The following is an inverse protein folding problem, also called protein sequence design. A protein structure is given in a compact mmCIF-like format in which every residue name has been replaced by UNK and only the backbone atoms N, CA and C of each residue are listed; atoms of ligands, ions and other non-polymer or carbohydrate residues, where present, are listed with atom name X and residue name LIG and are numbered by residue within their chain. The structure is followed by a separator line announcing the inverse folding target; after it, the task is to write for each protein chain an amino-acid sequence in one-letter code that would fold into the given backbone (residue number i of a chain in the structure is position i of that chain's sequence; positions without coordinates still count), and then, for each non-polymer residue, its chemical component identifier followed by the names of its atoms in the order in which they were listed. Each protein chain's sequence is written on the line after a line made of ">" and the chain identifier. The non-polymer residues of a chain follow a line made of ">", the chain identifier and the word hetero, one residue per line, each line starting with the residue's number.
data_IF_278842583839
#
_entry.id   IF_278842583839
#
_cell.length_a   1.000
_cell.length_b   1.000
_cell.length_c   1.000
_cell.angle_alpha   90.00
_cell.angle_beta   90.00
_cell.angle_gamma   90.00
#
_symmetry.space_group_name_H-M   'P 1'
#
loop_
_entity.id
_entity.type
_entity.pdbx_description
1 polymer ?
#
# COMPACT_ATOMS: atom_id res chain seq x y z
N UNK A 1 37.06 13.63 23.05
CA UNK A 1 36.59 14.66 22.04
C UNK A 1 35.07 14.29 22.12
N UNK A 2 34.42 15.65 21.63
CA UNK A 2 33.11 15.52 20.97
C UNK A 2 33.03 16.32 19.42
N UNK A 3 31.97 15.58 18.68
CA UNK A 3 31.72 16.23 17.37
C UNK A 3 30.50 16.03 16.79
N UNK A 4 29.81 16.78 15.98
CA UNK A 4 28.68 16.67 15.25
C UNK A 4 28.81 16.54 13.78
N UNK A 5 28.16 15.34 12.86
CA UNK A 5 28.10 15.47 12.04
C UNK A 5 26.68 16.29 11.40
N UNK A 6 26.56 16.72 10.06
CA UNK A 6 25.06 17.10 9.49
C UNK A 6 25.35 16.38 8.19
N UNK A 7 24.65 15.43 7.59
CA UNK A 7 24.34 15.25 6.05
C UNK A 7 22.83 15.53 5.41
N UNK A 8 22.64 15.87 4.56
CA UNK A 8 21.04 15.63 3.89
C UNK A 8 21.45 14.95 2.29
N UNK A 9 20.88 14.49 2.33
CA UNK A 9 20.30 13.61 0.72
C UNK A 9 19.04 13.12 0.40
N UNK A 10 18.79 12.48 -0.60
CA UNK A 10 17.04 12.08 -1.41
C UNK A 10 17.34 11.01 -2.10
N UNK A 11 16.79 10.11 -1.72
CA UNK A 11 16.53 8.92 -2.93
C UNK A 11 15.43 8.78 -3.76
N UNK A 12 15.58 8.19 -4.53
CA UNK A 12 14.36 8.62 -5.82
C UNK A 12 13.56 7.12 -5.86
N UNK A 13 12.28 7.38 -6.49
CA UNK A 13 11.31 6.12 -6.41
C UNK A 13 11.56 5.37 -8.08
N UNK A 14 11.76 4.44 -7.84
CA UNK A 14 11.97 3.80 -9.59
C UNK A 14 11.03 2.71 -10.57
N UNK A 15 9.95 3.00 -9.65
CA UNK A 15 8.79 2.93 -10.64
C UNK A 15 8.90 1.17 -11.17
N UNK A 16 8.41 1.25 -12.48
CA UNK A 16 8.16 -0.13 -13.38
C UNK A 16 7.19 -1.35 -12.68
N UNK A 17 6.76 -2.16 -13.91
CA UNK A 17 6.25 -3.11 -14.09
C UNK A 17 5.83 -3.52 -12.19
N UNK A 18 4.01 -3.76 -11.98
CA UNK A 18 3.96 -4.59 -11.19
C UNK A 18 2.08 -4.59 -11.46
N UNK A 19 1.97 -6.31 -11.20
CA UNK A 19 0.96 -6.91 -10.85
C UNK A 19 0.40 -7.04 -10.02
N UNK A 20 -1.26 -7.03 -9.91
CA UNK A 20 -1.74 -7.76 -8.68
C UNK A 20 -3.10 -8.14 -9.24
N UNK A 21 -4.03 -9.03 -8.14
CA UNK A 21 -5.02 -9.58 -8.50
C UNK A 21 -5.94 -9.58 -7.16
N UNK A 22 -7.25 -8.53 -7.45
CA UNK A 22 -8.25 -8.48 -6.36
C UNK A 22 -9.29 -9.18 -6.33
N UNK A 23 -10.23 -9.91 -4.62
CA UNK A 23 -11.10 -10.65 -5.46
C UNK A 23 -11.89 -10.48 -4.03
N UNK A 24 -12.99 -10.44 -4.29
CA UNK A 24 -13.66 -10.55 -3.16
C UNK A 24 -14.24 -11.97 -2.75
N UNK A 25 -14.17 -12.39 -1.86
CA UNK A 25 -15.06 -13.80 -1.11
C UNK A 25 -16.31 -13.41 -0.67
N UNK A 26 -16.91 -14.96 -0.68
CA UNK A 26 -18.64 -14.93 -0.55
C UNK A 26 -19.56 -13.76 0.92
N UNK A 27 -17.99 -14.17 1.71
CA UNK A 27 -18.09 -13.75 2.85
C UNK A 27 -18.17 -12.26 3.54
N UNK A 28 -17.46 -11.42 1.97
CA UNK A 28 -17.32 -10.10 1.70
C UNK A 28 -15.79 -10.17 2.49
N UNK A 29 -14.67 -10.94 2.21
CA UNK A 29 -13.95 -10.66 2.77
C UNK A 29 -13.02 -10.06 1.12
N UNK A 30 -11.80 -9.45 1.34
CA UNK A 30 -11.08 -8.94 0.35
C UNK A 30 -9.50 -10.12 0.25
N UNK A 31 -9.21 -10.31 -0.99
CA UNK A 31 -7.77 -11.22 -1.01
C UNK A 31 -7.29 -10.05 -1.88
N UNK A 32 -6.00 -9.71 -1.83
CA UNK A 32 -4.80 -9.06 -2.73
C UNK A 32 -3.62 -10.28 -3.41
N UNK A 33 -3.43 -10.70 -4.63
CA UNK A 33 -2.64 -11.34 -4.81
C UNK A 33 -1.48 -10.23 -5.26
N UNK A 34 -0.40 -10.58 -5.39
CA UNK A 34 0.72 -9.55 -5.57
C UNK A 34 2.29 -10.21 -5.51
N UNK A 35 2.72 -10.58 -7.41
CA UNK A 35 4.70 -10.87 -6.86
C UNK A 35 5.39 -10.04 -6.05
N UNK A 36 5.15 -9.20 -5.67
CA UNK A 36 6.40 -8.14 -4.54
C UNK A 36 6.28 -9.48 -3.47
N UNK A 37 7.47 -9.69 -3.10
CA UNK A 37 7.93 -10.25 -2.08
C UNK A 37 7.90 -8.94 -0.69
N UNK A 38 7.45 -9.45 0.91
CA UNK A 38 7.21 -8.68 1.66
C UNK A 38 8.30 -8.41 2.31
N UNK A 39 8.92 -7.33 1.88
CA UNK A 39 10.32 -6.38 2.12
C UNK A 39 9.89 -5.06 2.95
N UNK A 40 10.08 -5.19 4.35
CA UNK A 40 9.68 -3.78 4.86
C UNK A 40 8.17 -3.39 5.02
N UNK A 41 7.62 -4.38 5.04
CA UNK A 41 6.41 -4.89 5.64
C UNK A 41 5.39 -4.35 4.52
N UNK A 42 5.05 -4.27 3.12
CA UNK A 42 4.61 -4.25 2.28
C UNK A 42 2.99 -4.79 1.60
N UNK A 43 3.11 -6.10 3.00
CA UNK A 43 1.87 -6.39 2.83
C UNK A 43 1.05 -5.55 3.68
N UNK A 44 1.17 -5.20 4.71
CA UNK A 44 1.01 -5.06 5.75
C UNK A 44 -0.05 -3.16 5.15
N UNK A 45 1.23 -2.80 4.18
CA UNK A 45 0.61 -1.42 3.53
C UNK A 45 -0.41 -1.41 2.91
N UNK A 46 -0.73 -2.45 1.79
CA UNK A 46 -1.11 -3.00 0.72
C UNK A 46 -2.87 -3.55 1.57
N UNK A 47 -2.40 -3.86 2.53
CA UNK A 47 -4.10 -4.67 3.35
C UNK A 47 -4.70 -3.07 3.48
N UNK A 48 -3.57 -1.84 3.98
CA UNK A 48 -4.15 -1.01 4.69
C UNK A 48 -4.83 0.28 3.42
N UNK A 49 -4.18 0.25 2.17
CA UNK A 49 -4.64 0.93 0.79
C UNK A 49 -5.63 0.28 0.32
N UNK A 50 -6.02 -1.03 0.11
CA UNK A 50 -7.00 -1.60 -0.26
C UNK A 50 -8.30 -1.27 0.67
N UNK A 51 -7.99 -1.35 2.36
CA UNK A 51 -8.92 -1.20 3.22
C UNK A 51 -9.78 0.09 2.72
N UNK A 52 -8.70 1.57 2.64
CA UNK A 52 -8.82 2.91 2.70
C UNK A 52 -9.87 2.86 1.31
N UNK A 53 -9.14 2.16 0.05
CA UNK A 53 -9.96 2.49 -1.10
C UNK A 53 -11.40 1.72 -1.38
N UNK A 54 -11.28 0.75 -0.58
CA UNK A 54 -12.64 0.10 -0.36
C UNK A 54 -13.53 0.52 0.52
N UNK A 55 -13.21 1.23 1.81
CA UNK A 55 -14.02 1.77 2.61
C UNK A 55 -14.29 0.89 3.63
N UNK A 56 -13.76 -0.52 4.00
CA UNK A 56 -14.11 -1.54 5.04
C UNK A 56 -13.00 -1.41 5.94
N UNK A 57 -12.84 -1.93 7.07
CA UNK A 57 -12.02 -2.76 7.72
C UNK A 57 -10.59 -3.36 7.35
N UNK A 58 -9.52 -3.01 7.89
CA UNK A 58 -8.12 -3.59 7.39
C UNK A 58 -8.28 -5.20 7.46
N UNK A 59 -8.54 -5.57 8.52
CA UNK A 59 -8.75 -6.73 9.18
C UNK A 59 -9.51 -8.10 7.66
N UNK A 60 -10.61 -7.41 7.24
CA UNK A 60 -11.28 -7.60 5.99
C UNK A 60 -10.35 -7.86 4.89
N UNK A 61 -8.74 -7.76 4.94
CA UNK A 61 -8.03 -7.55 3.43
C UNK A 61 -7.38 -8.56 3.60
N UNK A 62 -6.72 -9.73 3.40
CA UNK A 62 -5.57 -10.41 3.39
C UNK A 62 -4.72 -10.10 1.76
N UNK A 63 -3.57 -10.24 2.35
CA UNK A 63 -2.41 -10.15 0.97
C UNK A 63 -1.56 -11.44 1.34
N UNK A 64 -1.49 -11.75 -0.18
CA UNK A 64 -0.97 -12.68 -0.53
C UNK A 64 0.13 -12.65 -1.54
N UNK A 65 1.16 -13.20 -1.42
CA UNK A 65 2.51 -13.35 -2.28
C UNK A 65 1.93 -14.37 -2.80
N UNK A 66 1.99 -14.28 -4.99
CA UNK A 66 1.34 -15.10 -5.37
C UNK A 66 3.08 -15.54 -6.27
N UNK A 67 2.52 -16.75 -7.30
CA UNK A 67 3.22 -16.98 -7.93
C UNK A 67 3.13 -16.26 -8.83
N UNK A 68 3.92 -15.58 -9.55
CA UNK A 68 4.69 -15.19 -10.94
C UNK A 68 4.54 -15.78 -11.95
N UNK A 69 3.53 -16.59 -12.07
CA UNK A 69 3.46 -17.58 -13.72
C UNK A 69 1.83 -17.29 -13.17
N UNK A 70 1.45 -16.96 -12.14
CA UNK A 70 -0.10 -16.78 -12.11
C UNK A 70 -0.78 -15.61 -12.27
N UNK A 71 0.02 -14.29 -11.73
CA UNK A 71 -0.67 -12.95 -10.92
C UNK A 71 0.33 -11.76 -12.59
N UNK A 72 0.50 -12.52 -13.02
CA UNK A 72 1.74 -11.73 -14.69
C UNK A 72 2.78 -11.29 -14.09
N UNK A 73 3.57 -9.70 -14.27
CA UNK A 73 5.05 -9.78 -14.62
C UNK A 73 5.05 -8.61 -12.95
N UNK A 74 5.59 -8.59 -12.07
CA UNK A 74 6.39 -7.69 -10.94
C UNK A 74 7.80 -7.52 -11.02
N UNK A 75 8.09 -6.45 -11.39
CA UNK A 75 10.03 -6.35 -11.87
C UNK A 75 10.35 -6.39 -10.21
N UNK A 76 11.94 -6.58 -10.12
CA UNK A 76 12.53 -6.41 -9.16
C UNK A 76 12.18 -5.99 -7.99
N UNK A 77 12.53 -6.24 -6.87
CA UNK A 77 12.27 -5.91 -5.60
C UNK A 77 13.46 -4.50 -5.11
N UNK A 78 13.85 -3.30 -5.58
CA UNK A 78 14.93 -2.59 -5.63
C UNK A 78 14.27 -1.11 -5.86
N UNK A 79 15.13 -0.24 -5.48
CA UNK A 79 15.12 1.25 -5.97
C UNK A 79 13.63 1.72 -5.50
N UNK A 80 13.33 1.49 -3.94
CA UNK A 80 12.45 1.79 -2.99
C UNK A 80 10.82 1.50 -3.92
N UNK A 81 10.66 0.46 -4.88
CA UNK A 81 9.37 0.98 -5.82
C UNK A 81 8.05 0.37 -5.40
N UNK A 82 8.39 -1.08 -4.38
CA UNK A 82 7.31 -2.04 -4.52
C UNK A 82 6.31 -1.26 -4.09
N UNK A 83 6.14 -0.41 -2.68
CA UNK A 83 4.87 -0.10 -2.24
C UNK A 83 4.60 0.65 -3.02
N UNK A 84 5.19 1.65 -4.04
CA UNK A 84 4.61 2.98 -4.87
C UNK A 84 3.92 1.77 -6.20
N UNK A 85 4.70 1.09 -6.85
CA UNK A 85 4.10 0.10 -7.61
C UNK A 85 3.11 -0.37 -7.43
N UNK A 86 2.59 -1.62 -6.14
CA UNK A 86 1.88 -2.06 -5.68
C UNK A 86 0.46 -1.03 -5.28
N UNK A 87 0.57 0.27 -4.93
CA UNK A 87 -0.20 0.87 -4.79
C UNK A 87 -1.29 1.92 -5.99
N UNK A 88 -0.14 1.73 -6.95
CA UNK A 88 -0.71 2.05 -8.56
C UNK A 88 -2.07 0.73 -8.96
N UNK A 89 -1.17 -0.56 -8.45
CA UNK A 89 -2.09 -1.53 -9.30
C UNK A 89 -2.96 -1.64 -8.46
N UNK A 90 -3.10 -1.41 -7.11
CA UNK A 90 -3.54 -2.12 -6.29
C UNK A 90 -4.91 -1.13 -6.56
N UNK A 91 -4.45 0.09 -6.69
CA UNK A 91 -5.92 1.75 -6.87
C UNK A 91 -6.06 1.12 -7.91
N UNK A 92 -6.27 0.46 -9.04
CA UNK A 92 -6.86 0.56 -10.66
C UNK A 92 -7.52 -0.69 -10.00
N UNK A 93 -7.04 -1.97 -9.93
CA UNK A 93 -7.97 -2.93 -9.25
C UNK A 93 -9.20 -2.29 -8.38
N UNK A 94 -8.95 -1.97 -7.56
CA UNK A 94 -9.79 -1.45 -6.14
C UNK A 94 -11.20 -0.38 -7.25
N UNK A 95 -10.97 0.19 -8.10
CA UNK A 95 -11.18 1.07 -8.91
C UNK A 95 -12.59 -0.34 -9.68
N UNK A 96 -11.85 -1.21 -10.80
CA UNK A 96 -12.69 -1.83 -11.62
C UNK A 96 -13.61 -2.90 -10.38
N UNK A 97 -13.46 -3.30 -9.48
CA UNK A 97 -14.07 -3.89 -7.95
C UNK A 97 -15.08 -3.26 -7.69
N UNK A 98 -14.95 -1.92 -7.23
CA UNK A 98 -15.89 -0.87 -7.24
C UNK A 98 -17.19 -0.58 -7.86
N UNK A 99 -16.52 -0.93 -9.42
CA UNK A 99 -17.39 -0.62 -10.77
C UNK A 99 -17.92 -1.40 -10.76
N UNK A 100 -18.28 -3.21 -10.66
CA UNK A 100 -18.51 -4.23 -10.44
C UNK A 100 -19.50 -4.45 -9.02
N UNK A 101 -19.04 -4.05 -7.91
CA UNK A 101 -20.18 -4.05 -7.40
C UNK A 101 -21.17 -2.61 -6.76
N UNK A 102 -21.13 -2.07 -7.73
CA UNK A 102 -21.89 -0.67 -8.17
C UNK A 102 -23.00 -1.59 -9.16
N UNK A 103 -22.77 -2.24 -10.19
CA UNK A 103 -22.80 -3.32 -11.36
C UNK A 103 -23.90 -4.08 -10.43
N UNK A 104 -23.72 -5.08 -9.22
CA UNK A 104 -24.31 -6.11 -8.59
C UNK A 104 -25.52 -5.57 -7.81
N UNK A 105 -25.10 -4.27 -7.37
CA UNK A 105 -25.86 -3.51 -6.45
C UNK A 105 -27.48 -2.86 -7.71
N UNK A 106 -27.50 -2.68 -8.88
CA UNK A 106 -27.57 -2.11 -9.87
C UNK A 106 -28.40 -3.30 -9.64
N UNK A 107 -28.39 -3.97 -10.53
CA UNK A 107 -29.28 -5.33 -9.92
C UNK A 107 -29.87 -6.11 -9.25
N UNK A 108 -29.34 -5.49 -8.38
CA UNK A 108 -30.12 -6.01 -6.86
C UNK A 108 -31.32 -5.32 -6.66
N UNK A 109 -31.24 -4.06 -6.67
CA UNK A 109 -32.09 -2.63 -6.81
C UNK A 109 -33.00 -2.71 -8.24
N UNK A 110 -32.88 -2.89 -9.09
CA UNK A 110 -33.64 -2.98 -10.39
C UNK A 110 -33.21 -1.39 -11.01
N UNK A 111 -32.13 -0.34 -10.50
CA UNK A 111 -31.76 0.32 -11.16
C UNK A 111 -30.73 0.43 -12.46
N UNK A 112 -30.76 1.93 -12.53
CA UNK A 112 -29.59 2.28 -13.52
C UNK A 112 -28.35 2.07 -12.32
N UNK A 113 -26.64 1.79 -13.01
CA UNK A 113 -25.86 1.71 -12.35
C UNK A 113 -25.11 3.50 -12.19
N UNK A 114 -25.68 4.25 -12.99
CA UNK A 114 -25.21 5.68 -13.31
C UNK A 114 -25.66 6.20 -11.55
N UNK A 115 -26.89 5.26 -10.96
CA UNK A 115 -27.83 6.27 -9.60
C UNK A 115 -27.08 5.48 -8.70
N UNK A 116 -25.82 4.80 -8.39
CA UNK A 116 -25.72 4.37 -7.33
C UNK A 116 -23.99 5.01 -7.27
N UNK A 117 -23.88 5.73 -5.74
CA UNK A 117 -22.65 5.85 -5.48
C UNK A 117 -21.74 4.73 -4.84
N UNK A 118 -20.54 4.70 -4.24
CA UNK A 118 -19.90 3.45 -3.42
C UNK A 118 -18.94 4.41 -2.11
N UNK A 119 -19.98 4.54 -1.21
CA UNK A 119 -18.91 5.13 -0.44
C UNK A 119 -19.39 4.46 1.33
N UNK A 120 -18.05 4.47 1.66
CA UNK A 120 -17.81 4.25 3.12
C UNK A 120 -18.03 2.25 3.02
N UNK A 121 -17.74 1.78 1.98
CA UNK A 121 -18.01 0.18 1.68
C UNK A 121 -18.91 -0.25 1.73
N UNK A 122 -19.79 0.68 1.21
CA UNK A 122 -21.31 0.25 1.00
C UNK A 122 -21.34 1.14 -0.42
N UNK A 123 -22.72 0.55 -1.43
CA UNK A 123 -23.43 1.08 -2.49
C UNK A 123 -24.65 1.68 -2.14
N UNK A 124 -24.60 2.77 -2.55
CA UNK A 124 -26.02 3.64 -1.82
C UNK A 124 -26.53 4.14 -3.26
N UNK A 125 -27.78 4.12 -3.62
CA UNK A 125 -28.92 4.51 -4.70
C UNK A 125 -28.49 6.48 -4.29
N UNK A 126 -28.63 6.84 -5.52
CA UNK A 126 -27.84 8.65 -5.99
C UNK A 126 -28.99 9.07 -6.67
N UNK A 127 -29.07 10.26 -6.49
CA UNK A 127 -30.12 11.15 -7.44
C UNK A 127 -31.71 10.78 -7.01
N UNK A 128 -32.29 10.57 -7.93
CA UNK A 128 -33.45 10.55 -7.80
C UNK A 128 -34.34 9.34 -7.47
N UNK A 129 -32.97 8.59 -6.82
CA UNK A 129 -33.38 7.42 -6.04
C UNK A 129 -32.68 7.29 -4.86
N UNK A 130 -32.25 8.14 -4.36
CA UNK A 130 -32.07 8.28 -2.81
C UNK A 130 -33.15 8.04 -1.87
N UNK A 131 -32.48 7.29 -1.02
CA UNK A 131 -33.55 6.95 0.14
C UNK A 131 -34.59 6.07 0.00
N UNK A 132 -34.55 5.44 -1.91
CA UNK A 132 -35.51 4.71 -1.74
C UNK A 132 -35.14 3.35 -1.73
N UNK A 133 -34.14 2.75 -1.19
CA UNK A 133 -33.32 0.96 -0.97
C UNK A 133 -32.29 1.45 0.07
N UNK A 134 -32.25 0.67 0.88
CA UNK A 134 -31.12 0.61 2.12
C UNK A 134 -30.02 0.74 1.40
N UNK A 135 -28.94 1.43 2.05
CA UNK A 135 -27.66 0.68 1.40
C UNK A 135 -27.14 -0.95 1.29
N UNK A 136 -26.48 -1.18 0.97
CA UNK A 136 -25.92 -2.61 0.54
C UNK A 136 -24.01 -2.50 1.08
N UNK A 137 -24.03 -3.21 1.75
CA UNK A 137 -22.49 -3.51 1.86
C UNK A 137 -21.73 -4.21 1.08
N UNK A 138 -20.52 -4.25 0.94
CA UNK A 138 -19.85 -5.33 -0.03
C UNK A 138 -20.28 -6.71 0.58
N UNK A 139 -20.05 -6.66 1.61
CA UNK A 139 -20.80 -8.91 1.80
C UNK A 139 -21.85 -9.19 1.27
N UNK A 140 -22.92 -7.77 2.20
CA UNK A 140 -23.93 -8.21 1.26
C UNK A 140 -24.15 -8.23 -0.35
N UNK A 141 -23.20 -7.58 -0.87
CA UNK A 141 -23.46 -7.82 -2.62
C UNK A 141 -22.53 -9.13 -3.24
N UNK A 142 -21.63 -9.32 -2.10
CA UNK A 142 -20.85 -10.37 -2.28
C UNK A 142 -21.72 -11.52 -2.04
N UNK A 143 -22.83 -11.79 -0.89
CA UNK A 143 -23.30 -13.37 -0.58
C UNK A 143 -24.18 -13.06 -2.09
N UNK A 144 -25.34 -12.48 -2.88
CA UNK A 144 -25.80 -12.65 -4.00
C UNK A 144 -24.68 -12.50 -5.33
N UNK A 145 -23.45 -12.62 -5.40
CA UNK A 145 -22.45 -12.61 -6.30
C UNK A 145 -22.69 -13.50 -6.86
N UNK A 146 -23.46 -14.82 -7.17
CA UNK A 146 -23.84 -15.97 -7.95
C UNK A 146 -25.44 -15.13 -8.91
N UNK A 147 -26.30 -14.87 -7.89
CA UNK A 147 -27.19 -14.04 -9.04
C UNK A 147 -27.02 -13.29 -9.40
N UNK A 148 -26.24 -12.19 -9.13
CA UNK A 148 -26.05 -11.18 -9.96
C UNK A 148 -25.22 -11.19 -10.85
N UNK A 149 -24.23 -12.15 -11.21
CA UNK A 149 -23.39 -12.16 -12.54
C UNK A 149 -21.82 -13.11 -12.27
N UNK A 150 -21.91 -13.83 -10.97
CA UNK A 150 -20.51 -14.39 -10.70
C UNK A 150 -19.87 -13.74 -9.69
N UNK A 151 -18.85 -14.53 -9.96
CA UNK A 151 -17.51 -13.85 -8.81
C UNK A 151 -16.64 -12.78 -9.29
N UNK A 152 -16.64 -12.01 -7.98
CA UNK A 152 -16.03 -10.06 -7.76
C UNK A 152 -14.71 -10.05 -7.64
N UNK A 153 -13.67 -9.71 -8.73
CA UNK A 153 -12.78 -9.75 -8.75
C UNK A 153 -11.85 -8.85 -10.19
N UNK A 154 -10.79 -8.33 -9.94
CA UNK A 154 -10.37 -7.51 -10.89
C UNK A 154 -8.23 -7.93 -10.79
N UNK A 155 -8.05 -8.30 -11.92
CA UNK A 155 -6.71 -8.23 -12.01
C UNK A 155 -6.04 -7.36 -12.60
N UNK A 156 -4.67 -6.65 -12.31
CA UNK A 156 -4.39 -5.23 -13.07
C UNK A 156 -2.41 -5.15 -13.36
N UNK A 157 -2.50 -5.06 -14.18
CA UNK A 157 -0.91 -4.10 -14.70
C UNK A 157 -0.87 -3.11 -15.15
N UNK A 158 0.75 -2.43 -14.26
CA UNK A 158 0.90 -1.14 -14.78
C UNK A 158 2.60 -1.01 -14.77
N UNK A 159 3.00 -0.13 -15.59
CA UNK A 159 4.30 0.11 -15.85
C UNK A 159 4.26 1.76 -15.23
N UNK A 160 5.23 1.94 -14.08
CA UNK A 160 4.89 3.02 -13.32
C UNK A 160 6.14 3.54 -14.13
N UNK A 161 5.67 5.11 -14.15
CA UNK A 161 7.33 6.11 -14.27
C UNK A 161 7.54 6.06 -12.84
N UNK A 162 8.98 5.93 -12.54
CA UNK A 162 9.30 6.54 -11.36
C UNK A 162 9.07 7.81 -10.79
N UNK A 163 8.83 8.14 -9.09
CA UNK A 163 8.69 9.15 -9.01
C UNK A 163 9.98 9.86 -7.76
N UNK A 164 9.42 11.40 -7.93
CA UNK A 164 10.31 12.18 -7.27
C UNK A 164 10.64 11.29 -6.00
N UNK A 165 11.88 11.97 -4.87
CA UNK A 165 12.16 10.99 -3.84
C UNK A 165 11.85 11.91 -2.90
N UNK A 166 12.08 11.42 -1.89
CA UNK A 166 11.99 11.80 -0.40
C UNK A 166 13.22 12.65 -0.14
N UNK A 167 13.19 13.61 0.66
CA UNK A 167 14.56 14.03 1.21
C UNK A 167 14.78 13.93 2.77
N UNK A 168 16.22 13.80 2.46
CA UNK A 168 16.18 13.14 4.96
C UNK A 168 17.47 14.16 5.15
N UNK A 169 17.50 14.55 6.42
CA UNK A 169 18.77 15.06 7.28
C UNK A 169 18.80 14.11 8.16
N UNK A 170 20.36 13.78 7.86
CA UNK A 170 20.90 13.53 9.43
C UNK A 170 21.66 14.10 10.43
N UNK A 171 21.37 13.83 11.89
CA UNK A 171 22.32 14.53 12.15
C UNK A 171 22.52 13.63 13.70
N UNK A 172 24.25 13.43 13.40
CA UNK A 172 25.10 12.63 14.01
C UNK A 172 26.18 13.16 15.30
N UNK A 173 25.87 12.73 16.89
CA UNK A 173 26.69 13.35 17.60
C UNK A 173 27.86 12.43 18.12
N UNK A 174 28.71 12.48 18.09
CA UNK A 174 30.19 11.58 18.51
C UNK A 174 30.86 12.05 19.45
N UNK A 175 31.52 10.74 20.57
CA UNK A 175 32.75 11.03 21.62
C UNK A 175 34.20 10.16 20.52
N UNK A 176 35.04 10.77 20.41
CA UNK A 176 35.93 10.43 20.30
C UNK A 176 37.01 10.38 21.28
N UNK A 177 37.68 8.73 21.26
CA UNK A 177 38.50 8.78 22.32
C UNK A 177 39.87 8.55 21.42
N UNK A 178 40.68 9.75 21.96
CA UNK A 178 41.89 10.23 20.53
C UNK A 178 43.10 9.45 21.08
N UNK A 179 43.27 8.57 22.48
CA UNK A 179 44.39 8.12 22.74
C UNK A 179 43.92 6.30 22.22
N UNK A 180 42.85 5.66 22.02
CA UNK A 180 42.18 4.87 20.99
C UNK A 180 42.20 4.21 19.92
N UNK A 181 41.45 5.76 19.20
CA UNK A 181 40.95 5.98 18.06
C UNK A 181 39.62 5.47 18.12
N UNK A 182 38.71 5.20 19.06
CA UNK A 182 37.39 4.54 19.02
C UNK A 182 36.21 5.86 19.17
N UNK A 183 35.63 5.42 17.75
CA UNK A 183 34.56 6.47 18.05
C UNK A 183 32.81 5.37 18.90
N UNK A 184 32.65 6.90 19.18
CA UNK A 184 31.20 6.26 19.83
C UNK A 184 30.19 7.40 19.52
N UNK A 185 28.71 6.49 19.02
CA UNK A 185 27.20 7.77 18.96
C UNK A 185 27.07 8.12 20.07
N UNK A 186 27.05 9.19 20.41
CA UNK A 186 26.28 9.66 21.64
C UNK A 186 24.36 9.64 21.10
N UNK A 187 24.59 10.15 19.77
CA UNK A 187 22.86 10.57 19.53
C UNK A 187 22.73 10.54 18.07
N UNK A 188 21.50 10.19 17.34
CA UNK A 188 21.64 10.24 16.30
C UNK A 188 20.30 10.56 15.92
N UNK A 189 19.88 11.70 15.04
CA UNK A 189 18.79 12.38 14.52
C UNK A 189 18.25 11.61 13.32
N UNK A 190 17.40 11.36 13.05
CA UNK A 190 17.01 11.21 10.95
C UNK A 190 15.35 12.09 11.22
N UNK A 191 15.68 13.23 10.52
CA UNK A 191 14.55 13.73 9.86
C UNK A 191 14.28 12.82 8.19
N UNK A 192 13.46 12.72 8.05
CA UNK A 192 12.70 12.14 6.58
C UNK A 192 11.13 12.65 6.17
N UNK A 193 11.45 13.00 4.73
CA UNK A 193 10.34 12.89 4.03
C UNK A 193 9.66 12.02 3.33
N UNK A 194 8.60 11.54 3.82
CA UNK A 194 8.40 10.40 3.52
C UNK A 194 6.90 10.34 2.83
N UNK A 195 6.27 11.35 2.38
CA UNK A 195 5.23 11.78 2.25
C UNK A 195 3.72 11.31 2.84
N UNK A 196 2.92 10.72 2.44
CA UNK A 196 1.95 9.99 3.69
C UNK A 196 2.52 8.86 4.14
N UNK A 197 2.47 8.73 5.33
CA UNK A 197 2.97 7.79 5.64
C UNK A 197 1.89 6.33 6.09
N UNK A 198 1.48 5.47 4.99
CA UNK A 198 0.82 4.49 4.99
C UNK A 198 0.93 3.59 6.33
N UNK A 199 2.13 3.32 6.80
CA UNK A 199 2.07 2.39 7.81
C UNK A 199 3.00 3.27 8.55
N UNK A 200 2.83 3.97 9.45
CA UNK A 200 4.10 4.72 10.55
C UNK A 200 4.88 4.16 11.38
N UNK A 201 4.15 3.04 11.87
CA UNK A 201 5.36 2.23 12.71
C UNK A 201 6.83 1.71 11.94
N UNK A 202 6.10 1.29 10.33
CA UNK A 202 7.00 0.63 9.42
C UNK A 202 8.07 1.33 9.01
N UNK A 203 7.58 2.56 9.00
CA UNK A 203 8.47 4.23 8.21
C UNK A 203 9.30 4.08 9.37
N UNK A 204 9.07 4.01 10.68
CA UNK A 204 10.06 4.41 11.50
C UNK A 204 11.06 3.32 11.50
N UNK A 205 10.72 2.07 11.77
CA UNK A 205 11.23 0.61 11.33
C UNK A 205 12.31 1.12 10.29
N UNK A 206 11.63 1.15 9.42
CA UNK A 206 12.75 1.18 7.60
C UNK A 206 13.85 2.36 8.12
N UNK A 207 13.35 3.64 8.88
CA UNK A 207 14.60 4.58 8.92
C UNK A 207 15.64 4.32 10.03
N UNK A 208 15.14 3.28 11.23
CA UNK A 208 16.15 2.67 12.22
C UNK A 208 16.67 2.20 11.39
N UNK A 209 16.54 1.04 10.53
CA UNK A 209 17.05 0.29 9.92
C UNK A 209 18.22 0.88 8.91
N UNK A 210 17.29 2.08 8.23
CA UNK A 210 18.64 2.21 7.00
C UNK A 210 19.89 2.93 8.58
N UNK A 211 19.67 3.80 9.24
CA UNK A 211 20.41 4.70 10.11
C UNK A 211 21.56 4.03 10.71
N UNK A 212 21.20 2.40 11.34
CA UNK A 212 21.86 1.64 11.75
C UNK A 212 22.50 1.52 10.62
N UNK A 213 22.59 0.78 9.22
CA UNK A 213 23.14 0.50 8.35
C UNK A 213 24.00 1.46 8.14
N UNK A 214 23.85 2.66 7.84
CA UNK A 214 25.17 3.79 7.79
C UNK A 214 25.80 3.82 8.78
N UNK A 215 25.52 3.88 10.26
CA UNK A 215 26.47 3.70 11.58
C UNK A 215 27.34 2.53 11.24
N UNK A 216 26.81 1.51 10.72
CA UNK A 216 27.93 0.48 10.54
C UNK A 216 29.11 0.58 9.39
N UNK A 217 28.36 1.28 8.43
CA UNK A 217 29.29 1.26 7.10
C UNK A 217 30.71 2.51 7.41
N UNK A 218 30.30 3.63 8.70
CA UNK A 218 31.11 4.65 8.91
C UNK A 218 31.77 3.91 10.25
N UNK A 219 31.47 3.18 10.82
CA UNK A 219 32.24 2.42 11.58
C UNK A 219 33.22 0.88 11.79
N UNK A 220 32.61 0.24 11.01
CA UNK A 220 33.23 -1.36 11.57
C UNK A 220 33.20 -2.11 9.46
N UNK A 221 31.90 -0.91 8.57
CA UNK A 221 32.73 -2.15 7.42
C UNK A 221 33.00 -1.61 6.11
#
# INVERSE_FOLDING_TARGET
>A
HEGRGVASGFWFNAGGESSAQLNITEDGNVVVTTGHPDVGGSRASIANITAELLGINHDRVSVLIGDTATIGYSNLTGGSRVLFASAMVVTESAQIVINQLKQRAAKIWGIDEDAIEWENGEARPAGDNAGKFAPLTLAEIADKATATGGPIGAGYQVNTEGAEGGFATHICDVEVDMDLGIVRVKRYTSIQDVGKAIHPDYVEGQLQGGCAQGIGWALSE
#
